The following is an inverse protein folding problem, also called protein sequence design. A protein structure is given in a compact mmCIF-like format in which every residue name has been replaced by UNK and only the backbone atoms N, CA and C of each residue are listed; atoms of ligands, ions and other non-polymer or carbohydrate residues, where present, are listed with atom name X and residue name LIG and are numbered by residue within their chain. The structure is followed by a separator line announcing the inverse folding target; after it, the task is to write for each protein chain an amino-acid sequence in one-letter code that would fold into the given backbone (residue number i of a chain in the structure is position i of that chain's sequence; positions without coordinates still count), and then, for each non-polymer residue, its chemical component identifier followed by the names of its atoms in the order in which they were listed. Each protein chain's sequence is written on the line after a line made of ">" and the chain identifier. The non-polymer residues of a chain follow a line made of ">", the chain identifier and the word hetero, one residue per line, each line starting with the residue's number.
data_IF_713592128973
#
_entry.id   IF_713592128973
#
_cell.length_a   1.000
_cell.length_b   1.000
_cell.length_c   1.000
_cell.angle_alpha   90.00
_cell.angle_beta   90.00
_cell.angle_gamma   90.00
#
_symmetry.space_group_name_H-M   'P 1'
#
loop_
_entity.id
_entity.type
_entity.pdbx_description
1 polymer ?
#
# COMPACT_ATOMS: atom_id res chain seq x y z
N UNK A 1 44.16 -32.26 -12.60
CA UNK A 1 42.62 -32.65 -12.37
C UNK A 1 41.46 -32.37 -13.57
N UNK A 2 41.06 -33.47 -13.52
CA UNK A 2 39.66 -32.93 -14.65
C UNK A 2 38.60 -32.85 -14.01
N UNK A 3 37.64 -30.87 -14.16
CA UNK A 3 36.72 -30.62 -13.99
C UNK A 3 35.86 -30.95 -14.88
N UNK A 4 34.91 -31.69 -14.14
CA UNK A 4 33.76 -32.23 -15.40
C UNK A 4 33.06 -30.71 -15.73
N UNK A 5 32.55 -30.86 -16.94
CA UNK A 5 31.73 -29.57 -17.22
C UNK A 5 30.74 -29.69 -17.29
N UNK A 6 29.82 -31.05 -16.86
CA UNK A 6 28.69 -31.20 -16.65
C UNK A 6 27.85 -30.87 -15.66
N UNK A 7 28.68 -30.41 -14.81
CA UNK A 7 27.36 -29.80 -13.55
C UNK A 7 27.37 -28.54 -13.44
N UNK A 8 27.69 -27.90 -14.70
CA UNK A 8 27.27 -25.88 -14.82
C UNK A 8 25.96 -26.02 -14.95
N UNK A 9 25.47 -26.50 -15.95
CA UNK A 9 23.85 -26.45 -16.71
C UNK A 9 23.29 -26.55 -15.48
N UNK A 10 23.14 -27.71 -14.72
CA UNK A 10 22.21 -28.16 -13.53
C UNK A 10 21.55 -26.89 -12.42
N UNK A 11 23.02 -26.14 -12.18
CA UNK A 11 23.37 -25.35 -10.81
C UNK A 11 22.63 -24.31 -11.48
N UNK A 12 22.76 -23.53 -13.13
CA UNK A 12 21.85 -22.78 -13.35
C UNK A 12 20.25 -22.56 -13.48
N UNK A 13 20.14 -23.92 -13.90
CA UNK A 13 18.40 -24.23 -14.20
C UNK A 13 17.75 -23.63 -12.50
N UNK A 14 18.33 -24.53 -11.50
CA UNK A 14 18.35 -24.34 -10.08
C UNK A 14 18.16 -22.76 -9.56
N UNK A 15 19.07 -21.95 -9.92
CA UNK A 15 18.90 -20.56 -9.13
C UNK A 15 17.94 -19.82 -10.32
N UNK A 16 17.26 -19.95 -11.63
CA UNK A 16 16.30 -19.82 -12.02
C UNK A 16 14.99 -19.74 -11.65
N UNK A 17 14.43 -20.96 -10.77
CA UNK A 17 13.48 -21.84 -9.79
C UNK A 17 13.47 -20.37 -8.69
N UNK A 18 15.25 -20.90 -7.78
CA UNK A 18 15.03 -19.89 -6.87
C UNK A 18 14.21 -18.44 -6.54
N UNK A 19 14.85 -17.91 -7.81
CA UNK A 19 14.61 -16.61 -7.80
C UNK A 19 12.65 -16.47 -8.38
N UNK A 20 11.79 -17.24 -8.72
CA UNK A 20 10.41 -17.29 -9.15
C UNK A 20 9.91 -17.72 -8.00
N UNK A 21 10.16 -18.21 -6.88
CA UNK A 21 9.25 -18.30 -5.41
C UNK A 21 9.79 -17.29 -4.18
N UNK A 22 10.28 -16.06 -5.10
CA UNK A 22 10.36 -15.33 -4.40
C UNK A 22 9.64 -13.87 -5.33
N UNK A 23 8.32 -13.64 -5.44
CA UNK A 23 7.16 -13.05 -5.79
C UNK A 23 6.69 -12.46 -4.31
N UNK A 24 8.13 -12.06 -3.25
CA UNK A 24 7.86 -11.76 -2.28
C UNK A 24 7.21 -10.42 -2.75
N UNK A 25 5.35 -10.46 -2.42
CA UNK A 25 4.90 -9.10 -1.46
C UNK A 25 5.89 -8.71 -0.31
N UNK A 26 7.07 -7.95 -0.42
CA UNK A 26 6.81 -6.97 0.10
C UNK A 26 5.78 -6.19 0.38
N UNK A 27 5.26 -6.32 1.69
CA UNK A 27 4.40 -4.95 1.92
C UNK A 27 5.55 -3.84 1.84
N UNK A 28 5.25 -3.14 1.01
CA UNK A 28 5.28 -1.78 0.61
C UNK A 28 4.67 -1.11 2.11
N UNK A 29 6.31 -1.03 2.75
CA UNK A 29 5.64 -0.56 4.33
C UNK A 29 4.83 0.74 3.75
N UNK A 30 3.25 0.35 4.42
CA UNK A 30 2.11 1.37 3.73
C UNK A 30 2.25 2.54 5.36
N UNK A 31 2.55 3.32 4.98
CA UNK A 31 3.07 5.00 5.59
C UNK A 31 1.55 4.59 6.36
N UNK A 32 1.35 4.94 7.42
CA UNK A 32 0.19 4.94 8.40
C UNK A 32 -0.50 5.77 7.95
N UNK A 33 0.51 7.18 7.17
CA UNK A 33 -0.21 8.64 6.62
C UNK A 33 -1.51 7.86 5.23
N UNK A 34 -0.98 6.94 4.66
CA UNK A 34 -1.89 6.29 3.57
C UNK A 34 -3.08 5.95 4.24
N UNK A 35 -2.59 5.08 4.95
CA UNK A 35 -3.80 4.25 5.99
C UNK A 35 -5.20 4.99 6.25
N UNK A 36 -4.44 6.17 7.42
CA UNK A 36 -5.20 6.74 7.81
C UNK A 36 -5.76 8.28 6.76
N UNK A 37 -5.54 8.37 5.57
CA UNK A 37 -5.43 9.07 4.61
C UNK A 37 -7.15 8.53 4.14
N UNK A 38 -7.03 7.13 3.76
CA UNK A 38 -8.02 6.27 2.68
C UNK A 38 -8.94 6.18 4.18
N UNK A 39 -9.04 5.74 5.26
CA UNK A 39 -9.96 6.04 6.46
C UNK A 39 -10.52 6.91 6.70
N UNK A 40 -9.89 8.17 6.64
CA UNK A 40 -10.65 9.41 6.51
C UNK A 40 -11.65 9.80 5.60
N UNK A 41 -10.88 9.58 4.77
CA UNK A 41 -12.11 9.90 3.33
C UNK A 41 -12.97 8.62 3.09
N UNK A 42 -13.27 7.35 3.54
CA UNK A 42 -14.28 6.81 3.71
C UNK A 42 -15.25 7.59 4.93
N UNK A 43 -14.78 7.59 5.94
CA UNK A 43 -15.61 8.33 6.92
C UNK A 43 -16.24 9.43 6.75
N UNK A 44 -15.04 10.83 5.46
CA UNK A 44 -15.20 11.75 5.19
C UNK A 44 -16.55 12.13 4.04
N UNK A 45 -16.50 10.55 3.35
CA UNK A 45 -17.56 10.14 2.43
C UNK A 45 -18.67 9.99 3.16
N UNK A 46 -19.07 8.79 4.35
CA UNK A 46 -19.83 8.61 4.96
C UNK A 46 -20.66 9.92 5.61
N UNK A 47 -20.04 10.82 5.87
CA UNK A 47 -20.63 11.55 6.65
C UNK A 47 -21.01 12.99 5.83
N UNK A 48 -20.18 13.37 4.93
CA UNK A 48 -21.06 13.95 3.67
C UNK A 48 -22.16 13.58 3.33
N UNK A 49 -22.18 12.37 2.57
CA UNK A 49 -23.45 11.53 2.27
C UNK A 49 -25.13 11.57 3.25
N UNK A 50 -24.40 10.86 4.21
CA UNK A 50 -25.52 11.26 5.13
C UNK A 50 -26.22 12.83 5.59
N UNK A 51 -25.46 13.71 6.20
CA UNK A 51 -25.41 15.18 6.30
C UNK A 51 -26.02 16.01 5.02
N UNK A 52 -25.71 15.35 3.75
CA UNK A 52 -26.66 16.30 2.63
C UNK A 52 -27.64 15.49 1.94
N UNK A 53 -28.04 14.85 2.46
CA UNK A 53 -28.90 14.15 1.82
C UNK A 53 -28.87 13.51 -0.09
N UNK A 54 -27.25 13.59 0.20
CA UNK A 54 -26.76 12.52 -1.35
C UNK A 54 -26.21 13.65 -2.19
N UNK A 55 -26.36 14.78 -1.51
CA UNK A 55 -25.48 15.79 -2.11
C UNK A 55 -23.97 15.42 -2.81
N UNK A 56 -24.16 15.86 -4.55
CA UNK A 56 -22.73 14.81 -4.43
C UNK A 56 -21.13 16.17 -4.36
N UNK A 57 -21.58 17.52 -4.26
CA UNK A 57 -20.99 18.40 -4.09
C UNK A 57 -20.38 18.30 -2.59
N UNK A 58 -21.27 17.82 -2.13
CA UNK A 58 -21.08 17.63 -0.22
C UNK A 58 -20.18 16.46 0.12
N UNK A 59 -20.96 14.79 -0.81
CA UNK A 59 -20.22 14.10 -0.73
C UNK A 59 -18.37 14.14 -1.26
N UNK A 60 -17.93 14.99 -2.15
CA UNK A 60 -16.64 15.60 -2.55
C UNK A 60 -15.82 15.99 -1.42
N UNK A 61 -16.67 17.24 -1.11
CA UNK A 61 -15.96 17.91 -0.46
C UNK A 61 -15.46 17.06 1.04
N UNK A 62 -16.61 16.13 1.80
CA UNK A 62 -16.52 15.52 2.90
C UNK A 62 -15.27 14.47 2.49
N UNK A 63 -15.37 13.71 0.67
CA UNK A 63 -13.98 12.82 1.15
C UNK A 63 -12.61 13.35 1.01
N UNK A 64 -12.28 15.24 0.59
CA UNK A 64 -11.60 15.62 0.30
C UNK A 64 -11.09 16.11 2.10
N UNK A 65 -12.15 16.64 2.61
CA UNK A 65 -11.48 17.27 3.59
C UNK A 65 -11.69 15.58 4.78
N UNK A 66 -11.81 14.62 4.98
CA UNK A 66 -12.01 13.67 5.51
C UNK A 66 -10.06 12.96 5.05
N UNK A 67 -9.62 13.06 3.62
CA UNK A 67 -8.60 12.57 3.40
C UNK A 67 -7.49 13.14 4.05
N UNK A 68 -7.50 14.30 3.58
CA UNK A 68 -6.86 15.28 4.43
C UNK A 68 -6.29 15.50 5.96
N UNK A 69 -7.53 15.69 6.14
CA UNK A 69 -7.52 15.40 7.88
C UNK A 69 -7.00 13.93 8.32
N UNK A 70 -6.83 12.66 7.56
CA UNK A 70 -6.67 11.20 7.76
C UNK A 70 -5.20 11.32 7.94
N UNK A 71 -4.52 11.75 6.29
CA UNK A 71 -3.64 11.89 5.97
C UNK A 71 -2.48 12.56 6.55
N UNK A 72 -2.98 13.96 7.88
CA UNK A 72 -2.29 14.56 8.33
C UNK A 72 -2.09 13.87 9.66
N UNK A 73 -3.04 13.03 10.30
CA UNK A 73 -2.95 12.43 11.56
C UNK A 73 -2.16 11.28 11.19
N UNK A 74 -2.06 10.46 10.20
CA UNK A 74 -1.05 9.67 9.60
C UNK A 74 0.27 10.14 9.83
N UNK A 75 0.64 11.32 9.21
CA UNK A 75 1.69 11.73 9.16
C UNK A 75 2.60 11.89 10.38
N UNK A 76 1.74 12.42 11.33
CA UNK A 76 1.66 12.72 12.91
C UNK A 76 2.58 11.55 13.78
N UNK A 77 1.50 10.45 13.21
CA UNK A 77 1.83 9.34 13.81
C UNK A 77 3.03 8.43 12.62
N UNK A 78 3.54 8.84 11.69
CA UNK A 78 4.75 8.12 11.24
C UNK A 78 6.04 9.03 11.76
N UNK A 79 5.91 9.96 11.43
CA UNK A 79 6.63 10.73 11.94
C UNK A 79 7.25 10.61 13.76
N UNK A 80 6.40 10.10 14.38
CA UNK A 80 6.84 9.92 15.82
C UNK A 80 7.53 8.37 16.11
N UNK A 81 7.54 7.93 14.75
CA UNK A 81 8.14 6.10 14.79
C UNK A 81 9.97 6.41 14.44
#
# INVERSE_FOLDING_TARGET
>A
MARSHHRKKHKEQLRHFKHKEETSFSPSRSKAANIFAVMGGVTGLAVGYFASEGSLAWCIAGVVAGSIAGYLVGRRVDTGK
#
